data_IF_540111182655
#
_entry.id   IF_540111182655
#
_cell.length_a   1.000
_cell.length_b   1.000
_cell.length_c   1.000
_cell.angle_alpha   90.00
_cell.angle_beta   90.00
_cell.angle_gamma   90.00
#
_symmetry.space_group_name_H-M   'P 1'
#
loop_
_entity.id
_entity.type
_entity.pdbx_description
1 polymer ?
#
# COMPACT_ATOMS: atom_id res chain seq x y z
N UNK A 1 33.50 -32.91 -41.14
CA UNK A 1 31.77 -33.27 -40.56
C UNK A 1 31.63 -32.27 -39.15
N UNK A 2 32.68 -32.37 -38.02
CA UNK A 2 32.79 -31.38 -36.95
C UNK A 2 32.64 -29.75 -36.74
N UNK A 3 32.85 -29.12 -37.90
CA UNK A 3 32.80 -28.04 -38.00
C UNK A 3 31.79 -27.28 -38.42
N UNK A 4 31.12 -28.22 -39.26
CA UNK A 4 29.48 -27.89 -39.73
C UNK A 4 28.69 -27.49 -38.12
N UNK A 5 28.66 -28.80 -37.28
CA UNK A 5 28.10 -29.00 -36.43
C UNK A 5 28.27 -27.34 -35.15
N UNK A 6 29.55 -27.30 -35.20
CA UNK A 6 29.70 -25.93 -34.19
C UNK A 6 28.94 -24.72 -34.81
N UNK A 7 29.02 -24.23 -36.36
CA UNK A 7 28.51 -23.35 -36.82
C UNK A 7 26.95 -23.22 -36.82
N UNK A 8 26.39 -24.58 -37.04
CA UNK A 8 24.94 -24.90 -36.61
C UNK A 8 24.74 -24.60 -34.99
N UNK A 9 24.97 -24.53 -34.60
CA UNK A 9 25.16 -24.74 -32.72
C UNK A 9 25.09 -23.22 -32.62
N UNK A 10 26.19 -22.84 -32.91
CA UNK A 10 26.95 -21.04 -32.97
C UNK A 10 25.50 -20.34 -33.12
N UNK A 11 25.23 -20.44 -34.56
CA UNK A 11 24.10 -19.69 -35.49
C UNK A 11 22.73 -19.93 -34.57
N UNK A 12 22.27 -21.34 -33.89
CA UNK A 12 21.03 -21.41 -32.81
C UNK A 12 21.02 -20.63 -31.67
N UNK A 13 21.74 -20.66 -31.04
CA UNK A 13 22.00 -20.03 -30.02
C UNK A 13 22.52 -18.29 -30.56
N UNK A 14 22.96 -18.19 -31.31
CA UNK A 14 23.36 -16.59 -31.93
C UNK A 14 21.45 -15.89 -31.83
N UNK A 15 20.49 -16.81 -32.42
CA UNK A 15 19.46 -16.30 -33.16
C UNK A 15 18.35 -16.21 -31.90
N UNK A 16 18.65 -17.39 -31.08
CA UNK A 16 18.29 -17.34 -29.96
C UNK A 16 18.25 -16.21 -28.84
N UNK A 17 19.64 -15.92 -28.94
CA UNK A 17 19.82 -14.42 -28.34
C UNK A 17 18.82 -13.42 -29.35
N UNK A 18 19.06 -12.89 -30.22
CA UNK A 18 18.68 -12.21 -30.42
C UNK A 18 16.99 -11.69 -30.72
N UNK A 19 16.32 -13.08 -30.92
CA UNK A 19 14.57 -13.75 -30.03
C UNK A 19 14.42 -12.87 -29.25
N UNK A 20 15.55 -12.96 -27.57
CA UNK A 20 15.12 -12.89 -26.42
C UNK A 20 15.27 -11.22 -26.39
N UNK A 21 16.42 -10.71 -26.68
CA UNK A 21 16.59 -9.61 -27.35
C UNK A 21 15.11 -8.58 -27.62
N UNK A 22 14.49 -9.15 -28.86
CA UNK A 22 13.69 -8.54 -29.38
C UNK A 22 12.39 -8.49 -28.83
N UNK A 23 12.28 -9.96 -27.84
CA UNK A 23 11.19 -9.66 -26.79
C UNK A 23 11.29 -8.89 -25.82
N UNK A 24 12.55 -9.43 -25.09
CA UNK A 24 13.21 -7.75 -24.03
C UNK A 24 12.28 -6.83 -24.36
N UNK A 25 12.90 -6.01 -25.20
CA UNK A 25 12.92 -5.01 -26.06
C UNK A 25 11.53 -4.42 -25.97
N UNK A 26 10.89 -5.18 -26.50
CA UNK A 26 8.94 -5.31 -26.36
C UNK A 26 8.40 -5.35 -24.29
N UNK A 27 8.56 -6.08 -23.99
CA UNK A 27 8.59 -6.15 -22.78
C UNK A 27 8.75 -4.52 -21.88
N UNK A 28 10.27 -4.21 -22.02
CA UNK A 28 10.10 -3.20 -21.38
C UNK A 28 9.43 -2.26 -21.81
N UNK A 29 9.42 -1.79 -22.97
CA UNK A 29 8.39 -0.68 -23.37
C UNK A 29 6.98 -0.94 -23.15
N UNK A 30 6.09 -1.69 -23.21
CA UNK A 30 4.96 -2.34 -22.91
C UNK A 30 4.81 -2.22 -21.14
N UNK A 31 5.57 -2.51 -20.33
CA UNK A 31 5.76 -2.38 -19.12
C UNK A 31 5.99 -0.84 -18.76
N UNK A 32 6.41 -0.12 -19.17
CA UNK A 32 6.70 1.39 -18.84
C UNK A 32 5.39 1.97 -19.42
N UNK A 33 4.87 1.61 -20.80
CA UNK A 33 3.89 2.34 -21.01
C UNK A 33 2.22 1.80 -20.39
N UNK A 34 2.14 0.83 -20.11
CA UNK A 34 1.13 0.45 -19.62
C UNK A 34 0.92 0.54 -18.03
N UNK A 35 2.40 0.97 -17.29
CA UNK A 35 2.43 1.25 -15.60
C UNK A 35 1.52 1.97 -15.18
N UNK A 36 1.05 3.39 -15.90
CA UNK A 36 -0.36 3.96 -14.79
C UNK A 36 -1.40 2.86 -15.20
N UNK A 37 -1.67 2.27 -16.52
CA UNK A 37 -3.14 1.43 -16.35
C UNK A 37 -3.06 0.68 -15.60
N UNK A 38 -2.08 -0.31 -14.88
CA UNK A 38 -2.06 -1.18 -14.03
C UNK A 38 -2.16 -0.45 -12.67
N UNK A 39 -1.72 0.50 -12.69
CA UNK A 39 -1.48 1.06 -10.93
C UNK A 39 -3.33 1.52 -11.07
N UNK A 40 -3.93 1.93 -12.08
CA UNK A 40 -5.00 2.31 -11.79
C UNK A 40 -6.23 1.37 -11.58
N UNK A 41 -6.19 0.26 -12.24
CA UNK A 41 -6.64 -1.41 -12.59
C UNK A 41 -6.50 -1.66 -10.81
N UNK A 42 -4.93 -1.83 -10.32
CA UNK A 42 -4.74 -1.96 -8.87
C UNK A 42 -5.27 -1.17 -7.94
N UNK A 43 -5.57 -0.33 -7.94
CA UNK A 43 -5.95 1.18 -7.06
C UNK A 43 -8.08 1.03 -7.15
N UNK A 44 -8.31 0.30 -8.28
CA UNK A 44 -9.61 0.06 -8.74
C UNK A 44 -10.12 -1.08 -7.78
N UNK A 45 -9.65 -2.45 -8.33
CA UNK A 45 -9.24 -3.80 -6.98
C UNK A 45 -9.27 -3.23 -5.69
N UNK A 46 -8.45 -2.76 -5.12
CA UNK A 46 -8.17 -2.13 -4.09
C UNK A 46 -9.68 -1.33 -3.02
N UNK A 47 -10.31 -0.55 -4.06
CA UNK A 47 -11.43 -0.19 -3.35
C UNK A 47 -12.21 -0.62 -3.44
N UNK A 48 -12.73 -1.84 -4.90
CA UNK A 48 -13.88 -2.56 -4.28
C UNK A 48 -13.55 -3.92 -3.53
N UNK A 49 -12.44 -4.34 -3.27
CA UNK A 49 -11.94 -4.77 -1.48
C UNK A 49 -12.77 -4.51 -0.77
N UNK A 50 -12.01 -2.81 -0.48
CA UNK A 50 -12.22 -2.22 0.49
C UNK A 50 -13.83 -2.24 0.78
N UNK A 51 -14.43 -1.47 -0.54
CA UNK A 51 -15.67 -1.58 -0.33
C UNK A 51 -16.55 -2.52 0.19
N UNK A 52 -16.50 -3.94 -0.42
CA UNK A 52 -16.77 -4.75 -0.10
C UNK A 52 -17.01 -5.69 1.42
N UNK A 53 -15.71 -5.16 1.82
CA UNK A 53 -15.03 -5.71 3.42
C UNK A 53 -15.95 -5.04 4.30
N UNK A 54 -15.58 -3.68 4.14
CA UNK A 54 -16.03 -2.41 5.05
C UNK A 54 -17.44 -2.59 4.80
N UNK A 55 -18.32 -2.84 3.80
CA UNK A 55 -20.00 -2.61 4.00
C UNK A 55 -20.37 -3.64 4.33
N UNK A 56 -19.63 -4.78 4.78
CA UNK A 56 -20.09 -5.87 5.05
C UNK A 56 -19.90 -6.01 6.45
N UNK A 57 -18.92 -5.47 7.34
CA UNK A 57 -18.68 -5.00 8.80
C UNK A 57 -19.58 -4.19 9.42
N UNK A 58 -19.96 -3.17 8.37
CA UNK A 58 -21.10 -1.85 9.01
C UNK A 58 -22.53 -2.44 8.52
N UNK A 59 -22.41 -3.25 7.52
CA UNK A 59 -24.31 -4.16 7.92
C UNK A 59 -24.49 -4.78 8.77
N UNK A 60 -23.85 -5.60 9.47
CA UNK A 60 -24.11 -5.89 11.31
C UNK A 60 -24.16 -4.72 12.13
N UNK A 61 -23.59 -3.41 11.93
CA UNK A 61 -23.40 -2.41 12.78
C UNK A 61 -25.03 -1.85 12.38
N UNK A 62 -25.42 -1.81 10.97
CA UNK A 62 -26.81 -0.81 10.49
C UNK A 62 -27.63 -1.26 10.79
N UNK A 63 -27.71 -2.80 11.48
CA UNK A 63 -29.07 -2.90 12.40
C UNK A 63 -29.29 -2.12 13.42
N UNK A 64 -28.17 -1.57 14.02
CA UNK A 64 -28.65 -0.57 15.41
C UNK A 64 -28.75 0.83 14.96
N UNK A 65 -28.48 1.59 13.75
CA UNK A 65 -28.64 2.89 13.33
C UNK A 65 -29.83 3.00 11.69
N UNK A 66 -30.93 2.57 12.31
CA UNK A 66 -31.88 3.62 11.20
C UNK A 66 -32.39 4.76 11.65
N UNK A 67 -31.33 5.64 11.71
CA UNK A 67 -32.26 6.98 11.29
C UNK A 67 -30.77 7.76 11.31
N UNK A 68 -31.12 8.97 10.29
CA UNK A 68 -30.97 10.40 9.74
C UNK A 68 -29.33 10.68 8.88
N UNK A 69 -29.42 10.77 7.63
CA UNK A 69 -28.93 11.86 7.02
C UNK A 69 -27.64 12.72 7.96
N UNK A 70 -26.44 13.00 7.53
CA UNK A 70 -25.97 14.55 6.89
C UNK A 70 -24.40 13.57 7.23
N UNK A 71 -23.81 14.32 5.57
CA UNK A 71 -22.33 13.84 5.43
C UNK A 71 -21.90 15.27 6.44
N UNK A 72 -21.85 15.75 7.51
CA UNK A 72 -21.06 16.63 8.43
C UNK A 72 -21.17 16.44 9.67
N UNK A 73 -21.80 14.89 10.23
CA UNK A 73 -21.75 14.78 11.31
C UNK A 73 -21.22 13.64 11.55
N UNK A 74 -20.48 12.89 10.06
CA UNK A 74 -19.87 11.82 10.17
C UNK A 74 -18.16 12.38 10.89
N UNK A 75 -17.64 13.43 11.26
CA UNK A 75 -16.15 13.75 11.43
C UNK A 75 -16.35 13.75 13.42
N UNK A 76 -17.63 14.18 13.59
CA UNK A 76 -18.09 14.76 14.81
C UNK A 76 -18.22 13.15 15.55
N UNK A 77 -18.96 12.20 14.91
CA UNK A 77 -18.76 11.01 15.56
C UNK A 77 -17.35 10.10 15.79
N UNK A 78 -16.21 10.31 14.35
CA UNK A 78 -15.12 9.77 14.82
C UNK A 78 -14.07 10.14 15.95
N UNK A 79 -14.44 11.52 16.20
CA UNK A 79 -14.11 12.50 17.28
C UNK A 79 -14.46 11.52 18.64
N UNK A 80 -16.03 11.47 18.62
CA UNK A 80 -16.45 11.08 20.18
C UNK A 80 -16.44 8.83 19.76
N UNK A 81 -15.59 8.50 19.51
CA UNK A 81 -15.16 6.55 19.01
C UNK A 81 -13.80 6.63 19.22
N UNK A 82 -13.09 7.14 18.71
CA UNK A 82 -11.69 6.97 19.16
C UNK A 82 -11.38 7.73 20.14
N UNK A 83 -11.90 7.11 21.23
CA UNK A 83 -10.98 7.83 23.21
C UNK A 83 -9.84 7.24 23.09
N UNK A 84 -9.03 8.34 22.80
CA UNK A 84 -7.24 7.97 23.05
C UNK A 84 -6.87 7.35 24.27
N UNK A 85 -7.68 8.06 25.17
CA UNK A 85 -7.44 8.04 26.57
C UNK A 85 -7.42 6.28 27.12
N UNK A 86 -8.52 5.26 26.40
CA UNK A 86 -8.29 4.33 26.42
C UNK A 86 -7.43 3.55 26.13
N UNK A 87 -6.42 4.21 25.09
CA UNK A 87 -5.26 3.20 24.22
C UNK A 87 -4.88 2.83 25.83
N UNK A 88 -4.29 1.69 25.98
CA UNK A 88 -3.31 1.28 26.86
C UNK A 88 -2.12 0.85 26.05
N UNK A 89 -1.05 1.96 26.34
CA UNK A 89 0.49 1.34 26.17
C UNK A 89 1.03 0.73 26.73
N UNK A 90 1.94 -0.43 26.25
CA UNK A 90 2.36 -1.24 26.91
C UNK A 90 3.70 -0.90 27.35
N UNK A 91 4.00 -1.09 28.78
CA UNK A 91 5.24 -0.58 29.17
C UNK A 91 6.69 -0.94 28.50
N UNK A 92 7.03 -2.16 27.17
CA UNK A 92 7.32 -2.21 26.72
C UNK A 92 7.55 -1.83 25.69
N UNK A 93 6.86 -0.90 25.16
CA UNK A 93 7.16 0.32 24.09
C UNK A 93 8.37 1.20 24.03
N UNK A 94 9.26 1.03 23.74
CA UNK A 94 10.27 2.14 24.10
C UNK A 94 10.11 3.52 23.04
N UNK A 95 9.17 3.71 21.98
CA UNK A 95 8.99 4.73 21.42
C UNK A 95 8.34 5.87 22.07
N UNK A 96 8.28 6.94 21.51
CA UNK A 96 7.59 8.35 22.09
C UNK A 96 6.45 8.12 22.71
N UNK A 97 6.01 8.32 24.00
CA UNK A 97 5.07 8.52 24.61
C UNK A 97 4.14 10.20 24.56
N UNK A 98 3.03 9.52 24.08
CA UNK A 98 2.26 11.10 23.79
C UNK A 98 1.07 11.45 25.28
N UNK A 99 1.26 11.96 25.85
CA UNK A 99 0.68 12.55 26.39
C UNK A 99 -0.09 13.85 26.24
N UNK A 100 -1.72 14.24 26.61
CA UNK A 100 -2.32 14.81 26.01
C UNK A 100 -2.40 16.11 27.44
N UNK A 101 -3.25 17.41 27.33
CA UNK A 101 -3.30 18.16 25.84
C UNK A 101 -1.08 18.10 25.43
N UNK A 102 -1.23 18.10 24.37
CA UNK A 102 -0.09 18.42 23.78
C UNK A 102 0.77 19.34 23.76
N UNK A 103 1.86 19.15 24.35
CA UNK A 103 2.91 20.56 24.55
C UNK A 103 3.68 20.72 23.23
N UNK A 104 4.61 21.66 23.32
CA UNK A 104 5.75 21.90 22.29
C UNK A 104 6.86 21.36 22.10
N UNK A 105 7.31 20.50 23.12
CA UNK A 105 8.25 19.54 24.20
C UNK A 105 7.76 18.38 23.38
N UNK A 106 6.25 18.03 23.18
CA UNK A 106 5.90 16.59 23.08
C UNK A 106 6.32 16.70 21.40
N UNK A 107 6.32 17.59 21.40
CA UNK A 107 6.37 17.68 19.43
C UNK A 107 7.42 17.27 19.41
N UNK A 108 8.27 17.99 19.75
CA UNK A 108 9.79 18.28 19.00
C UNK A 108 10.18 16.60 19.49
N UNK A 109 10.25 16.18 20.89
CA UNK A 109 10.55 14.28 21.54
C UNK A 109 10.02 13.96 19.95
N UNK A 110 8.73 14.16 19.77
CA UNK A 110 8.22 13.02 18.74
C UNK A 110 9.61 13.31 17.35
N UNK A 111 9.28 14.31 16.51
CA UNK A 111 9.91 14.98 15.94
C UNK A 111 11.48 13.85 15.79
N UNK A 112 12.14 14.31 17.24
CA UNK A 112 13.52 13.17 17.44
C UNK A 112 13.35 11.83 17.27
N UNK A 113 12.82 11.24 17.99
CA UNK A 113 12.41 10.03 18.06
C UNK A 113 12.03 9.52 16.24
N UNK A 114 11.29 10.00 15.72
CA UNK A 114 11.53 9.67 14.36
C UNK A 114 12.81 9.84 13.17
N UNK A 115 13.17 10.21 13.42
CA UNK A 115 14.40 11.32 12.95
C UNK A 115 15.64 9.87 13.44
N UNK A 116 15.32 9.36 14.51
CA UNK A 116 16.32 8.77 15.00
C UNK A 116 15.68 7.10 14.62
N UNK A 117 14.79 6.91 14.04
CA UNK A 117 14.01 5.55 13.96
C UNK A 117 13.98 5.04 15.20
N UNK A 118 13.40 5.72 16.29
CA UNK A 118 13.02 4.92 17.69
C UNK A 118 11.39 4.76 17.57
N UNK A 119 10.68 4.20 16.55
CA UNK A 119 9.20 4.02 15.82
C UNK A 119 9.11 2.31 16.18
#
# INVERSE_FOLDING_TARGET
MRAALLIQRWYRQYVARLEMRRRCTWNIFQSIEYSGQQDHIKLYNFFGYLMDHFSSANSQSKKLSSSSTSDVFQDMEWERHVCYKEIEVLDIYTGPHLSFPLTISNVTELVHAFKNKQV
#
